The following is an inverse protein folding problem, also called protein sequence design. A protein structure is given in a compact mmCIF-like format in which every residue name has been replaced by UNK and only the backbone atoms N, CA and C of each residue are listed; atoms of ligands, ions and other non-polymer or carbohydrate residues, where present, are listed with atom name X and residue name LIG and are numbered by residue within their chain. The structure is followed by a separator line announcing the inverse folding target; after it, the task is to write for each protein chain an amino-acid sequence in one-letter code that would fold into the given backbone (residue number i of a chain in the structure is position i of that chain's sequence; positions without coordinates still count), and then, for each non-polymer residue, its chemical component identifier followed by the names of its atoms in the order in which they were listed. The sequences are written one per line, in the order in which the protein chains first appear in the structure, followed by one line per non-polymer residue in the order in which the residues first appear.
data_IF_360166561249
#
_entry.id   IF_360166561249
#
_cell.length_a   1.000
_cell.length_b   1.000
_cell.length_c   1.000
_cell.angle_alpha   90.00
_cell.angle_beta   90.00
_cell.angle_gamma   90.00
#
_symmetry.space_group_name_H-M   'P 1'
#
loop_
_entity.id
_entity.type
_entity.pdbx_description
1 polymer ?
#
# COMPACT_ATOMS: atom_id res chain seq x y z
N UNK A 1 -20.07 5.22 3.47
CA UNK A 1 -19.82 4.40 2.46
C UNK A 1 -18.60 4.81 1.58
N UNK A 2 -18.06 5.95 1.41
CA UNK A 2 -16.93 6.33 0.30
C UNK A 2 -15.98 6.41 1.17
N UNK A 3 -15.32 6.06 2.17
CA UNK A 3 -13.65 5.93 2.56
C UNK A 3 -13.14 5.00 2.58
N UNK A 4 -13.84 3.72 2.84
CA UNK A 4 -13.15 1.94 2.45
C UNK A 4 -13.19 1.80 0.94
N UNK A 5 -14.07 2.19 0.08
CA UNK A 5 -13.72 2.42 -1.48
C UNK A 5 -12.26 3.05 -2.07
N UNK A 6 -12.55 4.34 -1.36
CA UNK A 6 -11.37 5.43 -1.80
C UNK A 6 -9.69 4.91 -1.15
N UNK A 7 -9.79 3.91 -0.35
CA UNK A 7 -8.59 3.36 0.08
C UNK A 7 -8.31 2.37 -0.47
N UNK A 8 -8.80 1.28 -0.86
CA UNK A 8 -9.15 0.22 -1.79
C UNK A 8 -8.50 0.51 -3.50
N UNK A 9 -9.14 1.94 -4.01
CA UNK A 9 -9.39 1.96 -5.17
C UNK A 9 -7.44 2.84 -5.12
N UNK A 10 -7.12 3.21 -4.11
CA UNK A 10 -5.88 3.79 -3.63
C UNK A 10 -4.62 2.88 -3.95
N UNK A 11 -5.12 1.62 -3.07
CA UNK A 11 -3.89 0.41 -3.11
C UNK A 11 -3.97 0.10 -4.35
N UNK A 12 -4.85 -0.41 -5.68
CA UNK A 12 -5.32 -1.07 -6.71
C UNK A 12 -4.70 0.06 -7.61
N UNK A 13 -4.27 1.62 -7.53
CA UNK A 13 -3.97 2.13 -8.55
C UNK A 13 -2.08 2.50 -8.35
N UNK A 14 -2.39 2.10 -7.06
CA UNK A 14 -0.51 1.81 -7.06
C UNK A 14 0.08 0.25 -7.52
N UNK A 15 -1.05 -0.10 -7.47
CA UNK A 15 -0.47 -2.21 -7.74
C UNK A 15 -0.69 -2.19 -9.35
N UNK A 16 -1.26 -0.82 -9.97
CA UNK A 16 -1.25 -0.97 -11.38
C UNK A 16 0.07 -0.19 -11.80
N UNK A 17 0.42 1.03 -11.32
CA UNK A 17 1.69 1.58 -10.92
C UNK A 17 2.69 1.02 -11.37
N UNK A 18 2.62 0.03 -10.45
CA UNK A 18 4.31 -1.04 -10.28
C UNK A 18 3.94 -2.07 -11.14
N UNK A 19 2.93 -2.42 -11.82
CA UNK A 19 2.87 -3.89 -12.43
C UNK A 19 3.13 -2.98 -13.79
N UNK A 20 3.12 -1.57 -14.48
CA UNK A 20 3.65 -1.27 -15.62
C UNK A 20 4.95 -0.92 -15.51
N UNK A 21 5.31 -0.46 -14.38
CA UNK A 21 7.04 -0.23 -13.98
C UNK A 21 7.79 -1.49 -14.39
N UNK A 22 7.46 -2.82 -13.72
CA UNK A 22 7.51 -3.39 -14.19
C UNK A 22 7.66 -4.30 -15.50
N UNK A 23 6.47 -4.34 -16.24
CA UNK A 23 6.53 -4.42 -17.60
C UNK A 23 7.35 -3.83 -18.45
N UNK A 24 7.34 -2.98 -18.18
CA UNK A 24 8.88 -1.45 -18.73
C UNK A 24 10.00 -1.68 -18.96
N UNK A 25 10.43 -2.10 -17.53
CA UNK A 25 11.71 -2.44 -17.06
C UNK A 25 12.10 -4.06 -17.54
N UNK A 26 11.06 -4.91 -17.91
CA UNK A 26 11.66 -6.42 -18.16
C UNK A 26 11.49 -5.99 -19.69
N UNK A 27 10.72 -5.22 -20.78
CA UNK A 27 10.89 -4.70 -22.19
C UNK A 27 11.77 -3.93 -22.38
N UNK A 28 12.76 -3.21 -21.38
CA UNK A 28 14.11 -2.63 -21.41
C UNK A 28 14.92 -3.81 -21.42
N UNK A 29 15.15 -5.17 -21.22
CA UNK A 29 15.72 -5.54 -20.74
C UNK A 29 16.70 -6.06 -19.94
N UNK A 30 15.63 -4.94 -18.48
CA UNK A 30 16.14 -4.55 -16.70
C UNK A 30 15.45 -5.52 -16.49
N UNK A 31 15.72 -6.95 -16.39
CA UNK A 31 14.84 -8.41 -15.96
C UNK A 31 15.25 -7.98 -14.04
N UNK A 32 16.32 -7.70 -13.95
CA UNK A 32 16.66 -7.70 -11.84
C UNK A 32 15.91 -6.50 -11.74
N UNK A 33 16.04 -5.10 -12.27
CA UNK A 33 15.59 -3.96 -11.61
C UNK A 33 14.10 -4.16 -11.49
N UNK A 34 13.15 -4.87 -12.47
CA UNK A 34 11.95 -5.10 -12.23
C UNK A 34 11.57 -5.72 -11.39
N UNK A 35 11.77 -6.91 -11.12
CA UNK A 35 11.97 -7.98 -9.67
C UNK A 35 11.98 -6.90 -8.56
N UNK A 36 13.59 -6.57 -8.13
CA UNK A 36 12.89 -5.20 -7.25
C UNK A 36 12.11 -4.20 -7.41
N UNK A 37 11.53 -3.69 -8.25
CA UNK A 37 10.52 -2.76 -8.17
C UNK A 37 9.29 -3.04 -7.82
N UNK A 38 8.90 -5.15 -7.92
CA UNK A 38 7.75 -5.42 -7.54
C UNK A 38 8.24 -5.58 -6.10
N UNK A 39 8.89 -5.93 -5.52
CA UNK A 39 8.92 -6.38 -4.38
C UNK A 39 9.34 -4.86 -3.75
N UNK A 40 10.11 -3.78 -3.84
CA UNK A 40 9.72 -2.48 -3.41
C UNK A 40 8.33 -2.38 -2.79
N UNK A 41 7.57 -2.27 -3.96
CA UNK A 41 5.74 -1.78 -4.42
C UNK A 41 5.16 -2.74 -3.72
N UNK A 42 5.61 -4.34 -3.42
CA UNK A 42 5.09 -4.98 -2.41
C UNK A 42 5.55 -4.34 -0.79
N UNK A 43 6.20 -4.01 -0.64
CA UNK A 43 6.79 -3.69 0.80
C UNK A 43 6.25 -2.26 1.01
N UNK A 44 5.70 -1.30 0.19
CA UNK A 44 5.19 -0.17 0.57
C UNK A 44 3.78 -0.30 0.39
N UNK A 45 3.08 -1.12 0.11
CA UNK A 45 1.42 -1.76 0.23
C UNK A 45 1.63 -1.93 1.56
N UNK A 46 2.42 -3.07 1.85
CA UNK A 46 2.24 -3.55 3.54
C UNK A 46 2.59 -2.26 4.38
N UNK A 47 3.39 -1.29 4.15
CA UNK A 47 3.26 0.23 5.07
C UNK A 47 2.30 0.72 4.77
N UNK A 48 1.01 0.83 3.74
CA UNK A 48 0.24 1.37 3.58
C UNK A 48 -0.82 0.48 4.67
N UNK A 49 -1.09 -0.89 4.83
CA UNK A 49 -1.97 -1.46 5.18
C UNK A 49 -1.05 -1.21 6.59
N UNK A 50 -0.36 -1.56 7.10
CA UNK A 50 0.54 -1.26 8.44
C UNK A 50 -0.07 0.13 9.10
N UNK A 51 -0.01 1.61 8.31
CA UNK A 51 -0.70 2.61 8.59
C UNK A 51 -2.27 2.54 9.11
N UNK A 52 -2.94 1.82 8.28
CA UNK A 52 -4.21 1.72 8.51
C UNK A 52 -4.37 0.95 9.88
N UNK A 53 -3.88 0.06 9.80
CA UNK A 53 -4.40 -0.66 11.38
C UNK A 53 -3.17 0.28 12.29
N UNK A 54 -2.63 0.80 12.49
CA UNK A 54 -2.35 1.80 13.43
C UNK A 54 -3.30 2.89 13.59
N UNK A 55 -3.94 3.67 12.89
CA UNK A 55 -4.73 4.61 12.45
C UNK A 55 -6.26 3.72 13.66
N UNK A 56 -6.43 2.50 13.40
CA UNK A 56 -7.49 1.36 13.89
C UNK A 56 -6.89 1.21 15.27
N UNK A 57 -6.10 1.15 15.56
CA UNK A 57 -5.84 0.98 17.21
C UNK A 57 -5.77 2.68 17.71
N UNK A 58 -5.22 3.47 17.09
CA UNK A 58 -5.23 4.78 17.87
C UNK A 58 -6.52 4.71 17.91
N UNK A 59 -7.57 5.01 17.07
CA UNK A 59 -9.01 5.44 17.94
C UNK A 59 -9.51 4.16 18.62
N UNK A 60 -9.20 3.18 18.86
CA UNK A 60 -9.60 2.17 19.60
C UNK A 60 -8.87 3.11 20.95
N UNK A 61 -7.78 3.02 21.46
CA UNK A 61 -7.12 3.97 22.51
C UNK A 61 -7.73 5.03 22.58
N UNK A 62 -8.01 6.40 22.01
CA UNK A 62 -8.94 7.33 22.33
C UNK A 62 -10.26 6.74 22.61
N UNK A 63 -10.80 6.22 22.20
CA UNK A 63 -12.05 5.51 22.65
C UNK A 63 -12.20 5.02 24.00
N UNK A 64 -11.17 4.24 24.28
CA UNK A 64 -10.67 3.08 25.77
C UNK A 64 -10.25 3.94 27.21
N UNK A 65 -9.26 4.64 26.27
CA UNK A 65 -8.53 5.36 27.20
C UNK A 65 -8.73 6.83 27.93
N UNK A 66 -10.23 7.52 26.96
CA UNK A 66 -10.72 8.61 27.84
C UNK A 66 -11.91 8.71 27.98
N UNK A 67 -11.71 7.43 28.99
CA UNK A 67 -13.25 7.42 30.32
C UNK A 67 -11.82 7.36 31.48
N UNK A 68 -11.84 8.55 32.16
CA UNK A 68 -10.62 8.91 33.77
C UNK A 68 -10.64 10.32 33.94
#
# INVERSE_FOLDING_TARGET
MGIDVDIILKIAGVGIVIAFLHTVLDQMGRKEYAQWVTLLGFIYILFMVASIVSDLFQKIKDVFLFRG
#
